data_IF_677462241651
#
_entry.id   IF_677462241651
#
_cell.length_a   1.000
_cell.length_b   1.000
_cell.length_c   1.000
_cell.angle_alpha   90.00
_cell.angle_beta   90.00
_cell.angle_gamma   90.00
#
_symmetry.space_group_name_H-M   'P 1'
#
loop_
_entity.id
_entity.type
_entity.pdbx_description
1 polymer ?
#
# COMPACT_ATOMS: atom_id res chain seq x y z
N UNK A 1 13.86 -16.31 -27.66
CA UNK A 1 13.63 -16.88 -26.30
C UNK A 1 12.64 -15.90 -25.41
N UNK A 2 11.54 -16.01 -25.41
CA UNK A 2 10.67 -15.87 -24.82
C UNK A 2 10.81 -16.10 -23.62
N UNK A 3 11.65 -15.04 -22.44
CA UNK A 3 11.57 -14.91 -20.69
C UNK A 3 9.93 -15.51 -20.47
N UNK A 4 9.51 -16.55 -19.89
CA UNK A 4 8.51 -16.23 -19.50
C UNK A 4 8.63 -15.46 -18.08
N UNK A 5 7.70 -14.36 -18.28
CA UNK A 5 8.00 -13.55 -17.13
C UNK A 5 7.06 -14.16 -16.21
N UNK A 6 8.32 -14.51 -15.30
CA UNK A 6 7.31 -15.30 -14.23
C UNK A 6 6.54 -14.22 -13.34
N UNK A 7 5.31 -13.55 -13.76
CA UNK A 7 4.11 -13.43 -13.29
C UNK A 7 4.66 -13.31 -11.50
N UNK A 8 5.04 -12.12 -10.78
CA UNK A 8 5.31 -12.28 -9.44
C UNK A 8 4.02 -12.78 -9.34
N UNK A 9 4.60 -13.68 -8.03
CA UNK A 9 3.65 -14.58 -6.83
C UNK A 9 2.88 -13.00 -5.89
N UNK A 10 1.35 -14.02 -5.87
CA UNK A 10 0.71 -12.78 -4.95
C UNK A 10 1.57 -12.65 -3.54
N UNK A 11 2.26 -13.92 -2.92
CA UNK A 11 3.16 -13.65 -1.96
C UNK A 11 3.91 -12.37 -1.71
N UNK A 12 4.58 -12.31 -3.11
CA UNK A 12 5.96 -11.38 -3.46
C UNK A 12 5.12 -10.00 -3.93
N UNK A 13 3.85 -9.98 -4.22
CA UNK A 13 3.27 -8.89 -4.47
C UNK A 13 2.92 -8.16 -3.51
N UNK A 14 2.43 -9.22 -2.04
CA UNK A 14 2.31 -8.21 -0.68
C UNK A 14 3.03 -7.95 -0.01
N UNK A 15 4.23 -9.26 -0.30
CA UNK A 15 5.72 -8.34 0.68
C UNK A 15 6.08 -7.21 0.23
N UNK A 16 6.29 -6.75 -0.92
CA UNK A 16 6.56 -5.39 -2.05
C UNK A 16 5.71 -4.30 -1.42
N UNK A 17 4.21 -4.70 -1.49
CA UNK A 17 3.25 -3.42 -1.50
C UNK A 17 3.32 -3.49 0.40
N UNK A 18 3.46 -3.93 1.10
CA UNK A 18 3.98 -4.05 2.57
C UNK A 18 4.93 -3.54 2.91
N UNK A 19 6.38 -3.88 2.45
CA UNK A 19 7.62 -3.31 2.57
C UNK A 19 7.53 -1.91 1.68
N UNK A 20 7.25 -1.61 1.08
CA UNK A 20 7.12 -0.62 0.29
C UNK A 20 5.87 0.36 1.05
N UNK A 21 4.63 0.07 1.96
CA UNK A 21 3.79 1.09 2.81
C UNK A 21 4.79 0.97 3.92
N UNK A 22 4.99 0.17 4.37
CA UNK A 22 5.97 0.10 5.49
C UNK A 22 7.28 1.45 5.66
N UNK A 23 8.53 1.36 4.31
CA UNK A 23 9.10 2.48 4.28
C UNK A 23 8.59 3.23 4.11
N UNK A 24 7.59 3.72 3.10
CA UNK A 24 7.41 4.94 3.07
C UNK A 24 6.42 5.67 4.27
N UNK A 25 5.79 4.80 5.23
CA UNK A 25 5.18 4.90 6.34
C UNK A 25 6.02 5.21 7.74
N UNK A 26 7.45 4.47 7.43
CA UNK A 26 8.32 4.44 8.07
C UNK A 26 9.36 6.11 7.97
N UNK A 27 9.02 6.36 6.58
CA UNK A 27 10.36 7.94 6.19
C UNK A 27 9.38 8.97 6.59
N UNK A 28 7.55 8.90 7.16
CA UNK A 28 6.80 9.45 7.66
C UNK A 28 6.78 10.13 9.13
N UNK A 29 7.18 10.67 10.16
CA UNK A 29 6.80 10.25 11.44
C UNK A 29 5.89 9.15 11.74
N UNK A 30 6.33 8.28 12.70
CA UNK A 30 5.70 7.06 13.30
C UNK A 30 3.95 7.99 13.76
N UNK A 31 3.60 7.72 13.24
CA UNK A 31 1.85 7.96 13.05
C UNK A 31 1.55 7.47 14.58
N UNK A 32 0.75 8.37 15.32
CA UNK A 32 -0.12 8.13 16.70
C UNK A 32 0.03 6.29 16.82
N UNK A 33 -0.23 6.00 17.83
CA UNK A 33 -0.77 4.49 18.16
C UNK A 33 -2.06 4.57 17.87
N UNK A 34 -2.91 5.33 18.17
CA UNK A 34 -4.60 5.64 17.84
C UNK A 34 -4.70 5.57 16.03
N UNK A 35 -3.73 6.29 15.15
CA UNK A 35 -3.77 5.88 13.68
C UNK A 35 -3.66 4.99 13.53
N UNK A 36 -2.30 4.18 13.86
CA UNK A 36 -2.02 2.25 13.95
C UNK A 36 -3.17 1.56 14.12
N UNK A 37 -3.58 1.81 15.65
CA UNK A 37 -4.89 0.84 15.40
C UNK A 37 -6.22 1.37 14.96
N UNK A 38 -6.43 2.38 13.86
CA UNK A 38 -7.37 2.77 13.12
C UNK A 38 -7.01 2.46 11.89
N UNK A 39 -5.69 2.08 11.56
CA UNK A 39 -5.31 1.75 10.37
C UNK A 39 -6.35 0.75 9.36
N UNK A 40 -6.88 0.91 8.26
CA UNK A 40 -7.67 -0.01 7.82
C UNK A 40 -6.87 0.21 6.48
N UNK A 41 -6.59 -1.02 6.32
CA UNK A 41 -6.03 -1.91 4.70
C UNK A 41 -7.20 -2.22 3.92
N UNK A 42 -7.33 -1.62 2.70
CA UNK A 42 -7.61 -1.61 1.36
C UNK A 42 -6.85 -2.66 0.86
N UNK A 43 -6.86 -4.08 0.71
CA UNK A 43 -6.72 -5.00 -0.49
C UNK A 43 -7.22 -5.25 -1.64
N UNK A 44 -6.77 -5.11 -2.95
CA UNK A 44 -7.28 -5.02 -4.23
C UNK A 44 -6.76 -5.60 -4.76
N UNK A 45 -6.53 -7.01 -5.02
CA UNK A 45 -5.76 -7.46 -6.30
C UNK A 45 -6.50 -7.87 -7.38
N UNK A 46 -5.91 -6.90 -8.44
CA UNK A 46 -6.45 -6.81 -9.94
C UNK A 46 -5.46 -8.16 -10.87
N UNK A 47 -6.39 -8.91 -12.29
CA UNK A 47 -5.58 -9.74 -12.53
C UNK A 47 -4.04 -9.30 -13.01
N UNK A 48 -3.30 -8.06 -12.98
CA UNK A 48 -2.18 -7.40 -13.78
C UNK A 48 -1.12 -7.02 -12.41
N UNK A 49 -2.40 -6.17 -11.54
CA UNK A 49 -1.80 -5.41 -10.28
C UNK A 49 -2.33 -5.57 -9.38
N UNK A 50 -1.83 -4.81 -7.82
CA UNK A 50 -1.93 -5.44 -6.41
C UNK A 50 -2.09 -3.64 -6.17
N UNK A 51 -3.44 -3.49 -5.81
CA UNK A 51 -3.86 -2.50 -4.93
C UNK A 51 -3.61 -2.35 -3.75
N UNK A 52 -2.61 -1.29 -2.74
CA UNK A 52 -3.28 -1.32 -1.53
C UNK A 52 -3.45 -0.33 -0.83
N UNK A 53 -3.87 -0.10 -0.19
CA UNK A 53 -4.71 1.81 0.42
C UNK A 53 -4.42 1.38 1.78
N UNK A 54 -4.02 2.08 2.46
CA UNK A 54 -4.41 2.44 3.66
C UNK A 54 -4.95 3.47 4.30
N UNK A 55 -6.19 3.96 4.79
CA UNK A 55 -6.88 5.20 5.53
C UNK A 55 -7.36 4.83 6.34
N UNK A 56 -7.60 6.26 7.59
CA UNK A 56 -7.87 6.07 8.89
C UNK A 56 -9.52 6.46 8.77
N UNK A 57 -10.47 5.86 8.66
CA UNK A 57 -11.30 6.19 9.37
C UNK A 57 -11.61 6.96 10.07
N UNK A 58 -11.98 7.80 10.22
CA UNK A 58 -12.38 8.44 11.37
C UNK A 58 -13.94 8.67 11.90
N UNK A 59 -14.36 9.36 12.92
CA UNK A 59 -15.55 9.16 13.72
C UNK A 59 -16.51 10.19 12.43
N UNK A 60 -16.24 10.82 11.86
CA UNK A 60 -16.96 11.23 10.76
C UNK A 60 -16.36 10.86 9.41
N UNK A 61 -16.74 10.75 8.05
CA UNK A 61 -16.83 10.36 7.09
C UNK A 61 -16.10 10.76 6.23
N UNK A 62 -15.94 12.53 6.47
CA UNK A 62 -15.46 13.79 5.64
C UNK A 62 -14.03 13.26 6.41
N UNK A 63 -13.70 13.13 7.04
CA UNK A 63 -12.48 13.27 8.21
C UNK A 63 -11.50 12.23 7.67
N UNK A 64 -12.05 10.80 6.64
CA UNK A 64 -11.48 10.30 6.58
C UNK A 64 -10.15 10.50 5.89
N UNK A 65 -8.94 10.11 6.26
CA UNK A 65 -7.97 10.35 5.71
C UNK A 65 -7.00 9.32 4.86
N UNK A 66 -6.94 9.44 3.88
CA UNK A 66 -6.23 8.42 3.34
C UNK A 66 -4.83 8.70 3.25
N UNK A 67 -3.84 7.92 3.92
CA UNK A 67 -2.83 7.88 4.52
C UNK A 67 -1.54 7.69 3.59
N UNK A 68 -1.98 6.50 3.02
CA UNK A 68 -1.12 5.98 1.65
C UNK A 68 -1.45 4.75 0.95
N UNK A 69 -1.43 5.29 -0.52
CA UNK A 69 -1.64 3.73 -1.35
C UNK A 69 -0.11 3.94 -2.11
N UNK A 70 -0.27 2.02 -2.05
CA UNK A 70 0.71 1.55 -3.00
C UNK A 70 0.23 0.56 -4.12
N UNK A 71 0.40 0.43 -5.52
CA UNK A 71 0.50 -0.32 -6.49
C UNK A 71 1.40 -0.79 -6.64
N UNK A 72 0.85 -2.18 -6.73
CA UNK A 72 1.97 -3.10 -7.43
C UNK A 72 1.68 -3.91 -8.79
N UNK A 73 2.89 -3.58 -9.57
CA UNK A 73 2.61 -4.16 -11.05
C UNK A 73 2.82 -5.36 -11.02
N UNK A 74 2.29 -6.93 -11.28
CA UNK A 74 2.32 -7.98 -11.07
C UNK A 74 3.59 -8.61 -12.57
N UNK A 75 3.45 -7.84 -13.22
CA UNK A 75 4.37 -8.05 -14.35
C UNK A 75 5.91 -7.85 -14.44
N UNK A 76 6.35 -6.86 -13.88
CA UNK A 76 7.41 -6.26 -13.37
C UNK A 76 8.15 -5.66 -12.29
N UNK A 77 7.45 -5.85 -11.22
CA UNK A 77 7.46 -5.89 -10.03
C UNK A 77 7.77 -4.47 -9.37
N UNK A 78 7.02 -3.38 -9.89
CA UNK A 78 6.93 -2.18 -9.49
C UNK A 78 5.89 -1.82 -8.83
N UNK A 79 6.48 -0.95 -7.41
CA UNK A 79 5.49 -0.64 -6.67
C UNK A 79 5.80 0.88 -6.52
N UNK A 80 4.49 1.44 -6.79
CA UNK A 80 4.34 2.81 -6.42
C UNK A 80 3.42 3.43 -5.44
N UNK A 81 3.97 3.99 -4.40
CA UNK A 81 3.50 4.17 -3.01
C UNK A 81 3.27 5.83 -2.68
N UNK A 82 2.36 5.84 -2.91
CA UNK A 82 1.64 7.70 -2.48
C UNK A 82 1.62 7.97 -1.58
N UNK A 83 1.95 8.63 -0.65
CA UNK A 83 1.66 8.92 0.55
C UNK A 83 0.99 10.29 0.94
N UNK A 84 -0.26 10.28 1.37
CA UNK A 84 -1.29 11.42 1.24
C UNK A 84 -0.97 12.52 2.80
N UNK A 85 -0.15 11.61 3.94
CA UNK A 85 0.33 12.67 5.21
C UNK A 85 0.65 13.65 4.72
N UNK A 86 -0.03 14.67 5.27
CA UNK A 86 0.90 16.29 4.76
C UNK A 86 1.96 16.11 6.29
N UNK A 87 3.48 16.56 5.61
CA UNK A 87 4.63 16.58 6.42
C UNK A 87 4.72 17.93 7.46
#
# INVERSE_FOLDING_TARGET
>A
MVMKKKLLGLDEMELIAREATRRALSEYPQPSKEDQANWTLGKFETESEGVFEIYIPSDRPLDATVISRALVDRATGEVSVEVFLKK
#
